data_IF_950289761566
#
_entry.id   IF_950289761566
#
_cell.length_a   1.000
_cell.length_b   1.000
_cell.length_c   1.000
_cell.angle_alpha   90.00
_cell.angle_beta   90.00
_cell.angle_gamma   90.00
#
_symmetry.space_group_name_H-M   'P 1'
#
loop_
_entity.id
_entity.type
_entity.pdbx_description
1 polymer ?
#
# COMPACT_ATOMS: atom_id res chain seq x y z
N UNK A 1 11.25 0.02 19.31
CA UNK A 1 9.87 1.20 19.45
C UNK A 1 10.21 1.17 21.05
N UNK A 2 10.53 2.52 21.68
CA UNK A 2 10.18 3.31 22.90
C UNK A 2 9.38 4.15 22.52
N UNK A 3 8.17 3.74 22.73
CA UNK A 3 7.14 4.97 23.32
C UNK A 3 6.54 5.57 24.39
N UNK A 4 7.03 7.41 23.77
CA UNK A 4 6.98 7.79 25.21
C UNK A 4 5.40 8.45 25.67
N UNK A 5 5.04 8.37 26.27
CA UNK A 5 3.67 8.51 26.58
C UNK A 5 3.52 9.62 27.28
N UNK A 6 3.06 10.45 26.94
CA UNK A 6 2.33 12.28 27.55
C UNK A 6 0.86 11.97 28.09
N UNK A 7 0.55 11.97 29.31
CA UNK A 7 -0.37 12.21 30.23
C UNK A 7 -0.80 13.66 30.19
N UNK A 8 -2.38 13.78 30.39
CA UNK A 8 -3.21 15.25 30.94
C UNK A 8 -4.17 14.96 31.50
N UNK A 9 -3.88 15.00 33.22
CA UNK A 9 -5.10 15.31 33.98
C UNK A 9 -4.95 13.28 34.47
N UNK A 10 -3.95 12.78 34.19
CA UNK A 10 -4.29 11.40 34.67
C UNK A 10 -4.05 10.14 32.74
N UNK A 11 -5.17 11.00 31.81
CA UNK A 11 -5.46 9.73 30.85
C UNK A 11 -3.91 10.48 29.81
N UNK A 12 -3.73 9.22 29.33
CA UNK A 12 -2.53 9.39 28.30
C UNK A 12 -3.54 9.35 27.12
N UNK A 13 -2.90 10.89 26.52
CA UNK A 13 -3.20 11.80 25.61
C UNK A 13 -2.41 11.78 24.04
N UNK A 14 -1.21 11.34 24.17
CA UNK A 14 -0.41 11.74 23.24
C UNK A 14 0.77 10.21 23.62
N UNK A 15 1.38 9.78 22.24
CA UNK A 15 2.17 8.65 22.25
C UNK A 15 3.32 9.64 21.24
N UNK A 16 4.86 10.03 21.60
CA UNK A 16 5.91 10.44 21.17
C UNK A 16 6.93 8.98 20.63
N UNK A 17 7.00 8.79 19.44
CA UNK A 17 7.86 8.01 18.69
C UNK A 17 9.13 8.26 17.70
N UNK A 18 9.74 7.61 18.10
CA UNK A 18 11.01 8.16 16.76
C UNK A 18 10.40 8.71 15.44
N UNK A 19 10.56 9.54 14.98
CA UNK A 19 9.84 9.72 13.00
C UNK A 19 10.53 8.61 12.78
N UNK A 20 11.37 7.91 12.50
CA UNK A 20 11.85 6.83 11.63
C UNK A 20 10.69 5.26 11.76
N UNK A 21 10.41 4.96 13.23
CA UNK A 21 9.61 4.19 13.37
C UNK A 21 8.06 4.94 13.06
N UNK A 22 7.92 5.46 13.01
CA UNK A 22 6.05 5.98 12.55
C UNK A 22 6.38 6.04 11.06
N UNK A 23 7.36 6.33 10.19
CA UNK A 23 7.10 6.22 8.64
C UNK A 23 7.52 4.63 8.44
N UNK A 24 7.92 4.01 8.94
CA UNK A 24 7.95 2.89 8.64
C UNK A 24 6.54 2.08 9.39
N UNK A 25 5.88 2.48 10.18
CA UNK A 25 4.50 2.22 10.62
C UNK A 25 3.13 2.41 9.38
N UNK A 26 3.51 3.47 9.13
CA UNK A 26 2.88 3.90 7.76
C UNK A 26 3.58 3.10 6.50
N UNK A 27 4.05 2.90 6.03
CA UNK A 27 4.44 1.77 5.23
C UNK A 27 4.30 0.65 5.29
N UNK A 28 4.00 0.23 6.60
CA UNK A 28 3.41 -1.20 7.05
C UNK A 28 2.20 -1.24 6.64
N UNK A 29 1.42 -0.17 6.98
CA UNK A 29 -0.53 -0.15 6.87
C UNK A 29 -0.32 -0.37 5.47
N UNK A 30 0.38 0.96 4.65
CA UNK A 30 0.50 0.50 3.51
C UNK A 30 0.25 -0.51 2.60
N UNK A 31 1.56 -0.94 2.60
CA UNK A 31 2.16 -2.31 2.42
C UNK A 31 0.71 -3.53 2.53
N UNK A 32 -0.02 -3.26 4.06
CA UNK A 32 -0.83 -4.18 4.42
C UNK A 32 -2.53 -3.87 3.43
N UNK A 33 -2.66 -2.74 3.43
CA UNK A 33 -3.82 -2.08 2.34
C UNK A 33 -3.52 -2.39 1.10
N UNK A 34 -2.47 -2.40 0.40
CA UNK A 34 -2.26 -3.46 -1.12
C UNK A 34 -2.37 -4.05 -1.10
N UNK A 35 -1.93 -5.78 -0.39
CA UNK A 35 -2.75 -6.50 -0.21
C UNK A 35 -3.83 -6.65 -0.04
N UNK A 36 -4.68 -5.94 0.88
CA UNK A 36 -5.97 -6.37 0.94
C UNK A 36 -7.11 -5.99 -0.60
N UNK A 37 -6.34 -4.87 -0.88
CA UNK A 37 -6.66 -4.59 -2.27
C UNK A 37 -6.25 -5.94 -3.35
N UNK A 38 -5.04 -6.32 -3.39
CA UNK A 38 -4.70 -7.13 -4.43
C UNK A 38 -5.24 -8.68 -4.19
N UNK A 39 -5.56 -8.90 -2.89
CA UNK A 39 -6.73 -10.50 -2.71
C UNK A 39 -8.46 -10.00 -3.30
N UNK A 40 -8.80 -8.70 -2.99
CA UNK A 40 -10.23 -8.30 -3.73
C UNK A 40 -9.97 -8.24 -5.41
N UNK A 41 -8.53 -7.76 -5.89
CA UNK A 41 -8.64 -7.97 -7.05
C UNK A 41 -8.89 -9.29 -7.72
N UNK A 42 -7.93 -10.54 -7.07
CA UNK A 42 -7.98 -11.87 -7.70
C UNK A 42 -8.63 -12.72 -7.18
N UNK A 43 -10.35 -11.96 -6.18
CA UNK A 43 -10.98 -12.46 -6.20
C UNK A 43 -12.21 -12.23 -7.12
N UNK A 44 -12.30 -11.23 -7.87
CA UNK A 44 -13.23 -10.85 -8.92
C UNK A 44 -13.17 -11.65 -10.08
N UNK A 45 -14.24 -12.21 -10.39
CA UNK A 45 -14.09 -13.21 -11.69
C UNK A 45 -13.66 -12.39 -12.92
N UNK A 46 -13.99 -11.18 -12.97
CA UNK A 46 -13.22 -10.38 -14.36
C UNK A 46 -12.23 -10.51 -14.49
N UNK A 47 -11.51 -10.64 -13.31
CA UNK A 47 -9.70 -10.38 -13.34
C UNK A 47 -9.18 -11.74 -13.47
N UNK A 48 -9.99 -13.30 -14.13
CA UNK A 48 -9.75 -14.67 -13.95
C UNK A 48 -8.83 -15.29 -15.67
N UNK A 49 -9.05 -13.86 -16.22
CA UNK A 49 -8.99 -13.90 -17.47
C UNK A 49 -7.83 -13.23 -18.11
N UNK A 50 -6.57 -13.91 -18.45
CA UNK A 50 -5.33 -12.78 -18.33
C UNK A 50 -5.48 -12.72 -19.62
N UNK A 51 -4.48 -11.70 -20.22
CA UNK A 51 -4.14 -11.11 -21.52
C UNK A 51 -2.68 -10.70 -21.76
N UNK A 52 -2.64 -10.80 -23.34
CA UNK A 52 -1.17 -10.25 -23.64
C UNK A 52 -0.65 -9.26 -23.03
N UNK A 53 0.91 -8.91 -22.90
CA UNK A 53 1.32 -7.77 -22.76
C UNK A 53 1.52 -6.78 -24.20
N UNK A 54 1.59 -6.58 -25.37
CA UNK A 54 0.80 -6.11 -26.37
C UNK A 54 -0.60 -5.70 -26.30
N UNK A 55 -0.86 -6.60 -25.85
CA UNK A 55 -2.88 -5.57 -26.10
C UNK A 55 -3.01 -4.74 -25.13
N UNK A 56 -2.09 -5.43 -23.75
CA UNK A 56 -2.11 -4.44 -22.96
C UNK A 56 -1.70 -2.76 -23.02
N UNK A 57 -0.08 -3.20 -23.79
CA UNK A 57 0.21 -1.99 -24.02
C UNK A 57 -0.37 -1.19 -25.23
N UNK A 58 -0.67 -1.94 -25.91
CA UNK A 58 -1.86 -1.02 -26.98
C UNK A 58 -2.68 -0.04 -27.00
N UNK A 59 -3.51 -0.74 -25.68
CA UNK A 59 -4.47 -0.02 -25.27
C UNK A 59 -3.91 1.13 -24.04
N UNK A 60 -2.99 1.44 -23.50
CA UNK A 60 -2.39 2.01 -22.90
C UNK A 60 -1.31 2.96 -23.61
N UNK A 61 -1.20 2.91 -24.94
CA UNK A 61 -0.68 3.47 -25.54
C UNK A 61 1.32 3.56 -25.66
N UNK A 62 1.38 2.80 -24.76
CA UNK A 62 2.72 2.17 -24.46
C UNK A 62 3.71 1.62 -25.73
N UNK A 63 3.19 1.51 -27.00
CA UNK A 63 3.75 0.72 -27.99
C UNK A 63 5.17 1.03 -28.47
N UNK A 64 6.00 0.20 -28.20
CA UNK A 64 7.48 -0.07 -28.21
C UNK A 64 8.12 0.09 -29.80
N UNK A 65 8.19 1.58 -29.84
CA UNK A 65 8.94 1.61 -31.36
C UNK A 65 10.14 0.63 -31.68
N UNK A 66 10.14 -0.43 -32.17
CA UNK A 66 10.84 -1.38 -32.59
C UNK A 66 11.97 -0.45 -33.39
N UNK A 67 13.10 0.09 -32.44
CA UNK A 67 14.21 0.25 -33.26
C UNK A 67 15.08 -0.99 -33.65
#
# INVERSE_FOLDING_TARGET
>A
MEAQIIKKRGKKEFAVIPYKDFVRMQEDLENYYDLLELRQAKADPRNNKGRSFDEAAKELGLNKKKS
#
